data_IF_968007091208
#
_entry.id   IF_968007091208
#
_cell.length_a   1.000
_cell.length_b   1.000
_cell.length_c   1.000
_cell.angle_alpha   90.00
_cell.angle_beta   90.00
_cell.angle_gamma   90.00
#
_symmetry.space_group_name_H-M   'P 1'
#
loop_
_entity.id
_entity.type
_entity.pdbx_description
1 polymer ?
#
# COMPACT_ATOMS: atom_id res chain seq x y z
N UNK A 1 6.24 0.36 -11.75
CA UNK A 1 6.79 -0.84 -12.05
C UNK A 1 5.44 -1.78 -10.81
N UNK A 2 5.55 -1.83 -9.23
CA UNK A 2 4.60 -2.34 -8.31
C UNK A 2 3.14 -2.26 -8.77
N UNK A 3 2.51 -1.33 -9.64
CA UNK A 3 1.23 -0.75 -9.97
C UNK A 3 0.93 -2.12 -10.83
N UNK A 4 2.00 -2.05 -12.03
CA UNK A 4 1.48 -2.65 -12.94
C UNK A 4 1.48 -3.95 -12.24
N UNK A 5 2.39 -4.99 -11.07
CA UNK A 5 2.31 -6.02 -10.86
C UNK A 5 1.24 -6.30 -9.47
N UNK A 6 0.63 -4.99 -8.75
CA UNK A 6 -1.13 -5.23 -8.27
C UNK A 6 -1.91 -5.30 -9.41
N UNK A 7 -1.55 -4.25 -10.53
CA UNK A 7 -2.77 -4.45 -11.40
C UNK A 7 -3.17 -6.15 -11.63
N UNK A 8 -2.26 -6.55 -12.10
CA UNK A 8 -1.95 -7.73 -12.83
C UNK A 8 -2.15 -9.10 -11.78
N UNK A 9 -1.86 -8.77 -10.68
CA UNK A 9 -2.29 -9.95 -9.72
C UNK A 9 -3.67 -9.81 -9.22
N UNK A 10 -4.73 -8.33 -9.24
CA UNK A 10 -5.68 -8.62 -9.03
C UNK A 10 -6.85 -8.76 -10.14
N UNK A 11 -6.29 -8.33 -11.32
CA UNK A 11 -7.39 -8.69 -12.65
C UNK A 11 -7.19 -10.06 -12.68
N UNK A 12 -6.52 -11.17 -12.36
CA UNK A 12 -6.11 -12.56 -12.54
C UNK A 12 -6.36 -13.17 -11.12
N UNK A 13 -6.49 -12.72 -10.68
CA UNK A 13 -6.56 -13.71 -8.87
C UNK A 13 -8.09 -14.47 -9.41
N UNK A 14 -9.16 -14.21 -9.95
CA UNK A 14 -10.56 -14.96 -10.02
C UNK A 14 -9.94 -16.30 -10.26
N UNK A 15 -8.85 -16.60 -11.18
CA UNK A 15 -8.09 -17.88 -11.62
C UNK A 15 -7.90 -18.79 -10.85
N UNK A 16 -7.15 -18.26 -9.52
CA UNK A 16 -6.40 -18.62 -8.79
C UNK A 16 -7.32 -18.68 -7.66
N UNK A 17 -8.27 -18.55 -7.30
CA UNK A 17 -9.30 -18.50 -6.16
C UNK A 17 -10.44 -19.76 -6.65
N UNK A 18 -10.41 -19.80 -7.93
CA UNK A 18 -11.41 -21.31 -8.31
C UNK A 18 -10.43 -22.34 -7.83
N UNK A 19 -9.31 -22.59 -7.44
CA UNK A 19 -8.40 -23.35 -6.79
C UNK A 19 -8.50 -23.64 -5.43
N UNK A 20 -9.03 -22.59 -4.76
CA UNK A 20 -9.18 -22.19 -3.02
C UNK A 20 -7.83 -21.81 -2.53
N UNK A 21 -7.70 -21.09 -3.01
CA UNK A 21 -5.96 -19.92 -2.96
C UNK A 21 -6.79 -18.46 -2.89
N UNK A 22 -6.17 -18.39 -1.12
CA UNK A 22 -6.33 -16.64 -0.73
C UNK A 22 -5.66 -16.14 -1.12
N UNK A 23 -5.72 -14.50 -1.22
CA UNK A 23 -4.94 -13.75 -1.73
C UNK A 23 -4.34 -12.77 -0.84
N UNK A 24 -4.74 -13.43 0.24
CA UNK A 24 -3.80 -12.55 1.93
C UNK A 24 -2.74 -12.97 1.85
N UNK A 25 -1.70 -13.66 1.14
CA UNK A 25 -0.16 -13.87 1.56
C UNK A 25 0.77 -12.77 0.48
N UNK A 26 0.30 -12.79 -0.80
CA UNK A 26 0.46 -11.85 -1.60
C UNK A 26 0.28 -10.31 -1.77
N UNK A 27 -1.33 -10.00 -0.80
CA UNK A 27 -1.94 -9.17 -0.34
C UNK A 27 -0.75 -8.60 0.31
N UNK A 28 -0.53 -9.02 1.39
CA UNK A 28 0.60 -9.02 2.57
C UNK A 28 2.05 -8.39 1.84
N UNK A 29 2.40 -9.03 0.89
CA UNK A 29 3.91 -9.11 0.68
C UNK A 29 3.67 -7.76 -0.54
N UNK A 30 2.70 -7.26 -1.25
CA UNK A 30 2.56 -6.35 -2.00
C UNK A 30 2.44 -5.07 -1.04
N UNK A 31 1.11 -5.39 0.17
CA UNK A 31 1.34 -4.21 1.17
C UNK A 31 2.82 -3.71 1.62
N UNK A 32 3.34 -4.28 1.75
CA UNK A 32 5.18 -4.42 2.42
C UNK A 32 5.86 -3.61 1.09
N UNK A 33 5.84 -4.18 0.10
CA UNK A 33 6.50 -3.59 -0.67
C UNK A 33 6.42 -2.09 -1.51
N UNK A 34 4.58 -2.03 -1.18
CA UNK A 34 4.23 -0.77 -1.46
C UNK A 34 4.68 0.03 -0.12
N UNK A 35 4.52 -0.13 1.29
CA UNK A 35 4.94 0.72 2.10
C UNK A 35 6.48 0.89 2.05
N UNK A 36 7.37 0.22 1.89
CA UNK A 36 8.73 0.97 2.04
C UNK A 36 8.86 1.33 0.34
N UNK A 37 8.56 1.08 -0.73
CA UNK A 37 8.24 1.93 -1.80
C UNK A 37 7.97 3.53 -1.44
N UNK A 38 7.17 3.55 -1.04
CA UNK A 38 6.32 5.29 -0.37
C UNK A 38 6.76 5.59 0.52
N UNK A 39 7.91 5.16 0.90
CA UNK A 39 8.59 5.79 2.56
C UNK A 39 9.60 5.70 1.90
N UNK A 40 10.77 5.34 1.11
CA UNK A 40 11.75 5.51 0.07
C UNK A 40 11.83 6.24 -0.88
N UNK A 41 10.69 6.85 -1.20
CA UNK A 41 10.64 7.58 -2.69
C UNK A 41 10.16 9.42 -2.29
N UNK A 42 10.28 9.97 -2.89
CA UNK A 42 9.84 11.18 -3.39
C UNK A 42 8.60 11.24 -4.27
N UNK A 43 7.64 10.80 -4.10
CA UNK A 43 6.13 10.80 -4.66
C UNK A 43 5.71 12.34 -4.71
N UNK A 44 5.39 12.87 -5.99
CA UNK A 44 4.92 13.66 -6.43
C UNK A 44 3.51 13.91 -5.77
N UNK A 45 2.79 14.99 -5.42
CA UNK A 45 1.35 15.28 -5.22
C UNK A 45 0.44 15.02 -6.44
N UNK A 46 0.87 14.96 -7.86
CA UNK A 46 0.28 13.87 -8.52
C UNK A 46 0.31 12.63 -8.58
N UNK A 47 1.15 12.17 -8.20
CA UNK A 47 1.56 11.13 -8.16
C UNK A 47 0.87 10.24 -6.49
N UNK A 48 0.41 10.74 -5.93
CA UNK A 48 -0.16 10.27 -4.87
C UNK A 48 -1.94 10.59 -4.88
N UNK A 49 -2.18 11.80 -5.38
CA UNK A 49 -3.69 11.54 -5.95
C UNK A 49 -3.90 10.36 -6.75
N UNK A 50 -2.94 10.18 -7.56
CA UNK A 50 -2.94 8.54 -8.76
C UNK A 50 -3.27 7.36 -7.66
N UNK A 51 -1.38 6.88 -6.72
CA UNK A 51 -1.89 6.39 -5.87
C UNK A 51 -3.09 5.83 -5.03
N UNK A 52 -3.92 7.09 -4.69
CA UNK A 52 -4.59 7.34 -3.44
C UNK A 52 -5.96 6.31 -4.30
N UNK A 53 -5.94 6.76 -5.59
CA UNK A 53 -7.34 6.30 -6.47
C UNK A 53 -6.78 4.95 -6.46
N UNK A 54 -6.01 4.45 -7.05
CA UNK A 54 -5.18 2.92 -7.14
C UNK A 54 -5.74 2.43 -5.93
N UNK A 55 -5.30 2.53 -4.72
CA UNK A 55 -5.64 1.59 -3.69
C UNK A 55 -7.31 1.79 -3.05
N UNK A 56 -7.27 2.76 -3.12
CA UNK A 56 -9.01 2.93 -3.32
C UNK A 56 -9.69 1.68 -4.06
N UNK A 57 -9.39 1.43 -5.55
CA UNK A 57 -9.60 0.67 -6.51
C UNK A 57 -9.23 -1.17 -5.58
N UNK A 58 -8.18 -1.04 -5.50
CA UNK A 58 -7.54 -2.58 -4.85
C UNK A 58 -7.92 -2.84 -3.83
N UNK A 59 -8.18 -2.31 -3.03
CA UNK A 59 -9.16 -2.12 -1.31
C UNK A 59 -10.46 -2.56 -1.62
N UNK A 60 -11.02 -2.03 -2.65
CA UNK A 60 -12.33 -2.97 -2.88
C UNK A 60 -13.04 -4.34 -3.68
N UNK A 61 -11.39 -4.19 -4.71
CA UNK A 61 -11.26 -5.60 -5.33
C UNK A 61 -11.12 -6.73 -4.42
N UNK A 62 -10.09 -6.57 -3.22
CA UNK A 62 -9.46 -7.43 -2.60
C UNK A 62 -10.06 -7.34 -0.86
N UNK A 63 -10.70 -6.22 -0.52
CA UNK A 63 -10.73 -6.00 0.72
C UNK A 63 -9.63 -5.51 1.41
N UNK A 64 -9.86 -5.28 2.80
CA UNK A 64 -8.92 -4.49 3.30
C UNK A 64 -7.54 -4.12 3.48
N UNK A 65 -7.16 -5.07 2.59
CA UNK A 65 -5.52 -5.14 2.44
C UNK A 65 -4.91 -3.80 2.03
N UNK A 66 -3.65 -3.52 2.08
CA UNK A 66 -2.90 -2.62 1.75
C UNK A 66 -3.22 -1.42 3.02
N UNK A 67 -3.45 -1.63 3.70
CA UNK A 67 -3.81 -0.24 5.07
C UNK A 67 -2.01 0.59 5.74
N UNK A 68 -1.35 -0.62 5.65
CA UNK A 68 0.28 0.14 5.81
C UNK A 68 0.42 0.81 4.88
N UNK A 69 0.47 0.64 3.71
CA UNK A 69 0.86 0.88 2.19
C UNK A 69 -0.04 2.71 1.81
N UNK A 70 -1.16 2.27 3.03
CA UNK A 70 -1.96 3.69 2.36
C UNK A 70 -1.81 4.67 3.98
N UNK A 71 -1.45 3.85 5.38
CA UNK A 71 -1.11 4.96 6.10
C UNK A 71 -0.02 5.91 5.54
N UNK A 72 1.31 4.86 5.67
CA UNK A 72 2.78 5.21 4.80
C UNK A 72 2.85 6.57 3.63
N UNK A 73 0.68 6.37 2.56
CA UNK A 73 0.78 7.26 1.81
C UNK A 73 0.25 8.91 2.24
N UNK A 74 -0.81 8.48 3.15
CA UNK A 74 -1.38 9.67 3.61
C UNK A 74 -0.23 10.22 4.69
N UNK A 75 0.68 9.22 5.75
CA UNK A 75 1.60 10.12 6.66
C UNK A 75 2.73 10.59 6.12
N UNK A 76 3.45 10.09 5.14
CA UNK A 76 4.84 9.87 5.25
C UNK A 76 5.69 9.56 6.25
N UNK A 77 6.87 10.12 6.05
CA UNK A 77 7.85 10.17 7.23
C UNK A 77 7.48 11.96 7.92
N UNK A 78 6.50 12.21 7.70
CA UNK A 78 6.50 13.74 7.98
C UNK A 78 5.25 13.62 9.07
N UNK A 79 4.84 12.20 9.37
CA UNK A 79 3.76 12.06 10.59
C UNK A 79 4.48 12.36 11.96
N UNK A 80 3.44 13.56 12.39
CA UNK A 80 3.93 14.53 13.32
C UNK A 80 4.48 13.68 14.69
N UNK A 81 3.61 12.63 14.63
CA UNK A 81 4.07 12.02 16.29
C UNK A 81 5.14 11.18 15.59
N UNK A 82 5.30 10.65 14.79
CA UNK A 82 6.59 9.76 14.58
C UNK A 82 7.53 10.56 14.75
N UNK A 83 7.99 12.10 13.95
CA UNK A 83 8.94 12.84 14.52
C UNK A 83 9.36 13.59 15.68
N UNK A 84 8.04 13.35 16.59
CA UNK A 84 8.18 13.57 17.63
C UNK A 84 9.13 12.32 18.85
N UNK A 85 8.93 10.90 18.15
CA UNK A 85 9.60 9.65 18.80
C UNK A 85 11.30 10.34 18.37
N UNK A 86 10.93 10.14 17.13
CA UNK A 86 12.15 10.20 16.57
C UNK A 86 13.25 11.60 16.99
N UNK A 87 12.88 12.38 17.06
CA UNK A 87 13.81 13.15 18.38
C UNK A 87 13.61 12.96 19.15
N UNK A 88 13.19 12.10 20.17
CA UNK A 88 13.49 11.57 21.47
C UNK A 88 12.16 12.51 22.17
N UNK A 89 10.84 12.97 21.76
CA UNK A 89 10.60 13.26 22.26
C UNK A 89 8.97 12.61 22.85
N UNK A 90 9.37 11.46 23.78
CA UNK A 90 7.87 10.44 24.29
C UNK A 90 7.60 11.41 25.44
N UNK A 91 6.22 12.04 25.16
CA UNK A 91 5.53 12.19 25.95
C UNK A 91 4.49 11.30 26.06
#
# INVERSE_FOLDING_TARGET
MLTAITESCIENWDLVDDYGIDNDDIACELNTAWCETILNTDISESEKVDLEVNFEYWQNEWGSYFDMARAALDQGWDYPPLKQILQGNIN
#
